data_IF_375826841450
#
_entry.id   IF_375826841450
#
_cell.length_a   1.000
_cell.length_b   1.000
_cell.length_c   1.000
_cell.angle_alpha   90.00
_cell.angle_beta   90.00
_cell.angle_gamma   90.00
#
_symmetry.space_group_name_H-M   'P 1'
#
loop_
_entity.id
_entity.type
_entity.pdbx_description
1 polymer ?
#
# COMPACT_ATOMS: atom_id res chain seq x y z
N UNK A 1 23.45 28.93 -17.02
CA UNK A 1 22.96 27.41 -17.39
C UNK A 1 22.25 26.79 -16.31
N UNK A 2 21.09 26.93 -16.72
CA UNK A 2 19.58 26.00 -15.84
C UNK A 2 20.05 24.12 -15.57
N UNK A 3 20.94 24.05 -14.36
CA UNK A 3 21.19 22.83 -14.01
C UNK A 3 19.43 22.52 -13.46
N UNK A 4 18.98 21.90 -14.18
CA UNK A 4 17.24 21.10 -13.69
C UNK A 4 17.90 20.21 -12.72
N UNK A 5 18.36 19.72 -12.04
CA UNK A 5 19.00 18.99 -10.81
C UNK A 5 17.63 18.40 -10.23
N UNK A 6 16.35 17.68 -10.62
CA UNK A 6 15.67 17.02 -10.05
C UNK A 6 15.88 15.64 -9.51
N UNK A 7 16.56 15.89 -8.63
CA UNK A 7 16.92 15.04 -7.67
C UNK A 7 15.73 14.35 -7.48
N UNK A 8 15.82 12.96 -7.70
CA UNK A 8 14.33 11.98 -7.71
C UNK A 8 14.44 12.21 -6.18
N UNK A 9 13.16 12.25 -5.06
CA UNK A 9 13.34 11.85 -3.81
C UNK A 9 13.90 10.79 -3.65
N UNK A 10 14.31 11.19 -2.76
CA UNK A 10 15.32 9.44 -1.93
C UNK A 10 14.51 8.04 -1.49
N UNK A 11 13.89 7.75 -2.50
CA UNK A 11 12.68 6.87 -2.08
C UNK A 11 13.54 5.61 -1.50
N UNK A 12 14.47 5.59 -0.69
CA UNK A 12 15.48 5.18 0.57
C UNK A 12 14.99 5.72 1.92
N UNK A 13 14.04 6.51 2.21
CA UNK A 13 13.84 7.13 3.27
C UNK A 13 12.25 6.93 3.87
N UNK A 14 11.64 6.42 2.72
CA UNK A 14 9.97 6.54 2.92
C UNK A 14 9.56 5.06 3.36
N UNK A 15 9.38 4.77 4.51
CA UNK A 15 8.96 3.10 4.78
C UNK A 15 7.46 2.87 4.12
N UNK A 16 8.07 1.94 3.43
CA UNK A 16 7.26 1.15 2.29
C UNK A 16 6.93 -0.32 2.14
N UNK A 17 5.77 -1.12 2.82
CA UNK A 17 5.26 -2.14 2.53
C UNK A 17 4.69 -2.91 1.17
N UNK A 18 5.95 -3.59 1.03
CA UNK A 18 4.74 -4.42 -0.57
C UNK A 18 4.34 -5.82 -0.07
N UNK A 19 3.52 -6.56 -0.94
CA UNK A 19 3.17 -7.55 -0.82
C UNK A 19 2.19 -8.63 -1.92
N UNK A 20 1.81 -9.58 -1.91
CA UNK A 20 1.19 -9.99 -2.45
C UNK A 20 -0.33 -10.04 -1.91
N UNK A 21 -1.43 -9.64 -2.42
CA UNK A 21 -3.22 -9.59 -1.91
C UNK A 21 -3.37 -10.78 -2.25
N UNK A 22 -3.98 -11.64 -1.76
CA UNK A 22 -4.77 -12.93 -1.58
C UNK A 22 -5.57 -12.77 -1.58
N UNK A 23 -7.14 -13.40 -2.24
CA UNK A 23 -8.56 -13.48 -1.93
C UNK A 23 -8.73 -14.67 -1.78
N UNK A 24 -9.23 -15.24 -0.60
CA UNK A 24 -10.08 -16.31 -0.41
C UNK A 24 -11.31 -15.53 -0.01
N UNK A 25 -12.38 -16.18 -1.40
CA UNK A 25 -13.76 -15.17 -0.96
C UNK A 25 -13.71 -13.66 -0.55
N UNK A 26 -14.18 -13.93 0.48
CA UNK A 26 -14.36 -12.20 0.77
C UNK A 26 -13.31 -12.20 1.63
N UNK A 27 -12.64 -12.80 2.23
CA UNK A 27 -11.45 -12.37 2.94
C UNK A 27 -9.92 -12.26 2.43
N UNK A 28 -9.17 -11.31 3.15
CA UNK A 28 -8.21 -10.80 2.11
C UNK A 28 -6.84 -11.04 2.83
N UNK A 29 -5.95 -11.67 2.78
CA UNK A 29 -4.73 -11.99 3.41
C UNK A 29 -3.34 -11.33 2.58
N UNK A 30 -2.70 -10.34 3.24
CA UNK A 30 -1.36 -10.04 2.68
C UNK A 30 -0.15 -11.10 2.82
N UNK A 31 0.01 -11.27 1.77
CA UNK A 31 1.42 -12.32 1.70
C UNK A 31 2.57 -11.26 1.39
N UNK A 32 3.86 -10.52 2.92
CA UNK A 32 4.65 -10.15 2.52
C UNK A 32 5.52 -10.79 3.49
N UNK A 33 7.30 -10.52 2.89
CA UNK A 33 8.21 -11.21 3.26
C UNK A 33 9.22 -9.77 4.34
N UNK A 34 9.92 -10.19 5.17
CA UNK A 34 10.86 -8.82 5.97
C UNK A 34 11.81 -8.44 4.64
N UNK A 35 12.35 -8.67 3.40
CA UNK A 35 12.62 -8.45 2.44
C UNK A 35 12.31 -6.92 1.57
N UNK A 36 10.54 -7.32 1.90
CA UNK A 36 9.47 -6.55 1.45
C UNK A 36 8.92 -5.28 1.85
N UNK A 37 9.89 -5.54 3.29
CA UNK A 37 9.76 -4.18 3.83
C UNK A 37 10.94 -3.24 4.11
N UNK A 38 10.98 -2.07 2.78
CA UNK A 38 11.80 -1.35 2.91
C UNK A 38 11.78 0.52 4.50
N UNK A 39 12.71 0.49 4.92
CA UNK A 39 12.67 0.87 5.79
C UNK A 39 11.59 0.85 7.52
N UNK A 40 12.55 1.14 8.26
CA UNK A 40 11.80 0.99 9.54
C UNK A 40 10.92 2.15 9.85
N UNK A 41 9.31 1.52 9.80
CA UNK A 41 8.16 2.19 10.51
C UNK A 41 8.51 2.89 12.00
N UNK A 42 7.76 3.84 11.76
CA UNK A 42 8.22 4.33 13.63
C UNK A 42 6.39 3.80 13.73
N UNK A 43 6.45 3.50 15.21
CA UNK A 43 5.54 3.27 16.47
C UNK A 43 4.14 4.00 15.94
N UNK A 44 4.29 5.34 15.31
CA UNK A 44 3.14 6.21 15.08
C UNK A 44 2.47 5.84 13.56
N UNK A 45 3.25 5.75 12.94
CA UNK A 45 3.09 4.85 11.32
C UNK A 45 2.53 3.11 11.90
N UNK A 46 2.76 2.79 12.41
CA UNK A 46 2.25 1.64 12.67
C UNK A 46 0.82 1.14 13.11
N UNK A 47 0.73 2.37 14.05
CA UNK A 47 -0.32 2.36 14.71
C UNK A 47 -1.82 3.32 13.36
N UNK A 48 -1.02 3.96 12.55
CA UNK A 48 -1.60 4.51 11.74
C UNK A 48 -2.30 3.21 10.34
N UNK A 49 -0.87 2.56 10.39
CA UNK A 49 -1.45 1.41 9.56
C UNK A 49 -2.01 0.49 9.95
N UNK A 50 -2.19 0.23 10.96
CA UNK A 50 -3.20 -1.15 11.88
C UNK A 50 -4.48 -0.32 11.62
N UNK A 51 -4.89 0.94 11.60
CA UNK A 51 -6.19 1.34 11.70
C UNK A 51 -6.59 1.69 10.13
N UNK A 52 -5.84 2.10 9.23
CA UNK A 52 -6.14 2.01 7.43
C UNK A 52 -5.89 1.08 6.60
N UNK A 53 -5.24 -0.42 6.52
CA UNK A 53 -4.99 -1.41 6.31
C UNK A 53 -6.56 -2.08 5.89
N UNK A 54 -7.01 -2.30 6.57
CA UNK A 54 -8.36 -2.84 7.11
C UNK A 54 -9.73 -2.21 6.00
N UNK A 55 -9.60 -0.60 6.36
CA UNK A 55 -10.17 0.20 5.51
C UNK A 55 -10.09 0.33 3.99
N UNK A 56 -8.92 0.58 3.73
CA UNK A 56 -8.07 0.27 2.46
C UNK A 56 -8.24 -0.99 1.43
N UNK A 57 -8.39 -1.68 2.47
CA UNK A 57 -8.73 -3.52 2.14
C UNK A 57 -10.39 -3.88 1.81
N UNK A 58 -11.08 -3.14 2.47
CA UNK A 58 -12.52 -2.68 2.11
C UNK A 58 -13.21 -2.12 0.68
N UNK A 59 -12.19 -0.92 0.33
CA UNK A 59 -12.03 0.21 -0.79
C UNK A 59 -12.04 -0.66 -1.86
N UNK A 60 -10.88 -1.82 -1.81
CA UNK A 60 -10.30 -2.74 -2.92
C UNK A 60 -11.22 -3.64 -3.04
N UNK A 61 -12.07 -4.07 -1.99
CA UNK A 61 -13.26 -5.15 -2.40
C UNK A 61 -14.62 -4.67 -3.20
N UNK A 62 -14.24 -3.12 -2.89
CA UNK A 62 -15.78 -2.36 -3.42
C UNK A 62 -15.99 -2.24 -4.78
N UNK A 63 -14.32 -2.00 -5.51
CA UNK A 63 -14.19 -1.68 -6.83
C UNK A 63 -13.82 -2.83 -7.32
N UNK A 64 -13.41 -3.84 -6.83
CA UNK A 64 -14.01 -4.65 -7.65
C UNK A 64 -14.98 -6.33 -7.94
N UNK A 65 -15.77 -5.60 -6.49
CA UNK A 65 -17.18 -6.36 -7.17
C UNK A 65 -17.32 -6.49 -8.81
N UNK A 66 -17.91 -7.20 -9.24
CA UNK A 66 -18.69 -7.04 -11.12
C UNK A 66 -19.80 -6.49 -11.02
N UNK A 67 -19.89 -5.00 -11.05
CA UNK A 67 -21.32 -4.36 -10.91
C UNK A 67 -20.85 -2.92 -10.30
N UNK A 68 -19.63 -2.36 -9.77
CA UNK A 68 -19.71 -1.12 -9.44
C UNK A 68 -19.53 -0.36 -10.86
N UNK A 69 -20.56 0.98 -11.00
CA UNK A 69 -21.18 1.46 -12.23
C UNK A 69 -20.11 2.91 -12.43
N UNK A 70 -18.69 2.50 -12.66
CA UNK A 70 -17.84 3.41 -12.69
C UNK A 70 -16.75 3.41 -13.88
N UNK A 71 -17.49 2.69 -14.84
CA UNK A 71 -16.68 2.60 -16.45
C UNK A 71 -18.17 2.28 -17.38
N UNK A 72 -18.75 3.42 -18.03
CA UNK A 72 -19.29 3.40 -19.31
C UNK A 72 -19.10 4.84 -19.41
#
# INVERSE_FOLDING_TARGET
MSENNRKQPDNHSVPCIRGRLLQDGCLFRLQTSRDDIRAAFTKEEVRWLEQAFPLILQQMVTTAAPGSPEAQ
#
